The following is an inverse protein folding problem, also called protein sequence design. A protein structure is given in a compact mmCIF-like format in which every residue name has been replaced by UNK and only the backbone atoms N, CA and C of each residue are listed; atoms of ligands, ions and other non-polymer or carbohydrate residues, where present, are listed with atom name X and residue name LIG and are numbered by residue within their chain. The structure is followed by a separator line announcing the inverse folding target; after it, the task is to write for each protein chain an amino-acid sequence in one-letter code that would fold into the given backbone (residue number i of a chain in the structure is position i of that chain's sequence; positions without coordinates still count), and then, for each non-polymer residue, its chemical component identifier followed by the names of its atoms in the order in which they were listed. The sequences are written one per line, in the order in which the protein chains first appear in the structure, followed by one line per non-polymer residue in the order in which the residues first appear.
data_IF_551734869259
#
_entry.id   IF_551734869259
#
_cell.length_a   1.000
_cell.length_b   1.000
_cell.length_c   1.000
_cell.angle_alpha   90.00
_cell.angle_beta   90.00
_cell.angle_gamma   90.00
#
_symmetry.space_group_name_H-M   'P 1'
#
loop_
_entity.id
_entity.type
_entity.pdbx_description
1 polymer ?
#
# COMPACT_ATOMS: atom_id res chain seq x y z
N UNK A 1 6.24 3.54 -21.08
CA UNK A 1 4.96 2.06 -21.46
C UNK A 1 4.40 1.79 -20.22
N UNK A 2 3.53 1.50 -19.79
CA UNK A 2 2.77 0.84 -19.29
C UNK A 2 3.48 -0.34 -19.20
N UNK A 3 3.61 -0.74 -17.49
CA UNK A 3 4.07 -1.94 -17.25
C UNK A 3 3.20 -3.35 -17.53
N UNK A 4 4.01 -4.16 -18.35
CA UNK A 4 3.59 -5.55 -18.81
C UNK A 4 2.92 -5.98 -16.90
N UNK A 5 1.38 -6.85 -17.21
CA UNK A 5 0.64 -7.12 -15.91
C UNK A 5 0.76 -6.37 -15.00
N UNK A 6 0.79 -4.86 -14.68
CA UNK A 6 0.47 -4.28 -13.85
C UNK A 6 -0.45 -4.80 -13.14
N UNK A 7 -1.71 -4.61 -14.34
CA UNK A 7 -3.55 -5.33 -13.68
C UNK A 7 -3.18 -6.56 -12.93
N UNK A 8 -2.21 -7.03 -13.15
CA UNK A 8 -2.18 -8.59 -12.18
C UNK A 8 -1.41 -8.64 -11.26
N UNK A 9 -0.61 -7.43 -10.67
CA UNK A 9 -0.01 -7.27 -9.65
C UNK A 9 -0.98 -6.44 -8.47
N UNK A 10 -1.80 -5.67 -9.31
CA UNK A 10 -2.47 -4.68 -8.28
C UNK A 10 -3.73 -5.67 -8.11
N UNK A 11 -3.82 -6.92 -8.87
CA UNK A 11 -5.07 -7.75 -8.33
C UNK A 11 -4.14 -8.57 -7.15
N UNK A 12 -3.25 -9.35 -6.93
CA UNK A 12 -2.36 -10.04 -6.77
C UNK A 12 -2.24 -9.71 -5.10
N UNK A 13 -1.54 -8.56 -4.92
CA UNK A 13 -1.22 -7.99 -3.51
C UNK A 13 -2.31 -8.09 -2.70
N UNK A 14 -3.40 -7.10 -3.31
CA UNK A 14 -4.49 -7.21 -2.14
C UNK A 14 -4.91 -8.44 -2.03
N UNK A 15 -5.15 -9.24 -2.88
CA UNK A 15 -5.63 -10.94 -2.28
C UNK A 15 -4.94 -11.24 -1.56
N UNK A 16 -3.07 -11.40 -1.82
CA UNK A 16 -2.40 -11.92 -0.65
C UNK A 16 -2.62 -11.83 0.64
N UNK A 17 -2.67 -10.03 0.67
CA UNK A 17 -2.73 -9.37 1.94
C UNK A 17 -4.40 -9.26 2.73
N UNK A 18 -5.10 -9.75 1.55
CA UNK A 18 -6.74 -9.72 2.26
C UNK A 18 -6.74 -11.20 3.05
N UNK A 19 -6.08 -12.67 2.50
CA UNK A 19 -5.75 -13.22 2.97
C UNK A 19 -5.14 -13.66 4.77
N UNK A 20 -3.76 -13.04 4.78
CA UNK A 20 -3.40 -12.41 5.84
C UNK A 20 -4.44 -11.66 6.64
N UNK A 21 -4.85 -10.11 6.33
CA UNK A 21 -5.80 -9.52 7.04
C UNK A 21 -6.80 -10.34 8.03
N UNK A 22 -7.18 -11.47 6.81
CA UNK A 22 -8.31 -12.19 7.32
C UNK A 22 -8.78 -13.24 8.92
N UNK A 23 -7.12 -13.96 8.76
CA UNK A 23 -5.75 -14.15 10.13
C UNK A 23 -6.16 -13.20 10.98
N UNK A 24 -5.32 -12.13 11.25
CA UNK A 24 -5.10 -11.27 12.07
C UNK A 24 -6.59 -10.76 12.69
N UNK A 25 -7.74 -10.26 11.67
CA UNK A 25 -9.03 -10.12 11.90
C UNK A 25 -9.68 -11.13 13.33
N UNK A 26 -9.68 -12.20 12.85
CA UNK A 26 -10.27 -13.69 13.62
C UNK A 26 -9.76 -13.79 15.17
N UNK A 27 -7.76 -13.23 14.40
CA UNK A 27 -7.54 -13.27 16.08
C UNK A 27 -7.49 -11.81 17.15
N UNK A 28 -7.80 -10.91 16.41
CA UNK A 28 -8.22 -9.65 17.16
C UNK A 28 -9.54 -10.44 17.62
N UNK A 29 -10.83 -10.44 16.88
CA UNK A 29 -11.69 -10.76 16.93
C UNK A 29 -12.09 -11.78 18.15
N UNK A 30 -10.97 -12.82 18.55
CA UNK A 30 -11.33 -13.37 19.45
C UNK A 30 -10.78 -13.17 20.87
N UNK A 31 -9.58 -12.11 20.62
CA UNK A 31 -9.17 -11.58 21.97
C UNK A 31 -10.41 -10.47 22.27
N UNK A 32 -10.76 -9.41 21.52
CA UNK A 32 -11.84 -8.66 21.85
C UNK A 32 -13.47 -9.40 22.52
N UNK A 33 -14.02 -10.45 22.16
CA UNK A 33 -14.80 -11.20 22.47
C UNK A 33 -14.75 -11.56 23.57
N UNK A 34 -13.74 -11.86 24.38
CA UNK A 34 -13.57 -11.93 25.82
C UNK A 34 -13.68 -10.81 26.78
N UNK A 35 -12.59 -9.49 25.86
CA UNK A 35 -12.69 -8.27 26.34
C UNK A 35 -12.46 -7.00 25.54
N UNK A 36 -13.49 -6.45 25.09
CA UNK A 36 -13.36 -5.51 24.40
C UNK A 36 -12.66 -4.34 24.72
N UNK A 37 -12.29 -4.25 25.74
CA UNK A 37 -11.06 -3.44 26.28
C UNK A 37 -9.42 -3.87 25.74
N UNK A 38 -9.42 -5.53 25.86
CA UNK A 38 -8.47 -6.23 25.80
C UNK A 38 -7.20 -5.44 24.85
N UNK A 39 -5.97 -4.98 25.65
CA UNK A 39 -5.26 -5.26 24.45
C UNK A 39 -4.47 -6.63 23.72
N UNK A 40 -4.57 -7.03 22.85
CA UNK A 40 -3.68 -8.17 21.97
C UNK A 40 -2.31 -8.45 22.65
N UNK A 41 -1.73 -7.43 23.26
CA UNK A 41 -0.50 -7.25 23.39
C UNK A 41 0.26 -7.13 22.57
N UNK A 42 2.20 -7.00 22.75
CA UNK A 42 2.99 -6.83 21.85
C UNK A 42 3.05 -8.15 20.88
N UNK A 43 3.40 -9.09 21.32
CA UNK A 43 3.53 -10.32 20.54
C UNK A 43 2.67 -10.31 19.37
N UNK A 44 1.33 -10.48 19.28
CA UNK A 44 0.25 -9.94 18.08
C UNK A 44 0.67 -9.43 17.57
N UNK A 45 1.67 -7.68 18.04
CA UNK A 45 1.27 -6.80 16.93
C UNK A 45 2.83 -6.99 16.10
N UNK A 46 3.80 -6.99 16.23
CA UNK A 46 5.09 -8.07 15.99
C UNK A 46 5.12 -8.85 15.04
N UNK A 47 4.15 -10.03 15.33
CA UNK A 47 3.81 -10.72 14.07
C UNK A 47 3.04 -10.16 12.87
N UNK A 48 1.25 -9.07 13.14
CA UNK A 48 1.35 -8.64 12.27
C UNK A 48 2.20 -7.87 11.57
N UNK A 49 3.00 -6.87 11.87
CA UNK A 49 4.07 -6.18 11.49
C UNK A 49 4.82 -7.05 10.39
N UNK A 50 5.20 -8.16 11.25
CA UNK A 50 6.18 -8.85 10.25
C UNK A 50 5.73 -9.72 9.02
N UNK A 51 4.51 -10.16 9.15
CA UNK A 51 3.89 -10.44 8.00
C UNK A 51 2.94 -9.60 6.85
N UNK A 52 2.82 -8.39 7.13
CA UNK A 52 2.79 -7.21 6.27
C UNK A 52 4.19 -6.58 6.13
N UNK A 53 5.27 -7.19 6.52
CA UNK A 53 6.43 -6.62 5.76
C UNK A 53 6.84 -8.04 4.79
N UNK A 54 6.43 -9.48 5.36
CA UNK A 54 7.41 -10.55 4.23
C UNK A 54 6.29 -10.36 3.20
N UNK A 55 5.19 -10.45 3.14
CA UNK A 55 4.09 -10.90 1.88
C UNK A 55 4.11 -9.41 0.43
N UNK A 56 4.32 -8.29 0.80
CA UNK A 56 4.13 -7.54 0.44
C UNK A 56 5.69 -7.38 0.15
N UNK A 57 6.80 -7.59 0.91
CA UNK A 57 8.20 -7.41 0.05
C UNK A 57 8.20 -8.65 -0.92
N UNK A 58 8.01 -9.86 -0.69
CA UNK A 58 8.23 -10.58 -2.17
C UNK A 58 7.54 -10.32 -3.46
N UNK A 59 6.18 -9.65 -3.37
CA UNK A 59 5.61 -9.07 -4.70
C UNK A 59 6.11 -7.96 -5.06
N UNK A 60 6.57 -7.13 -4.58
CA UNK A 60 7.31 -5.84 -4.84
C UNK A 60 9.04 -5.99 -5.65
N UNK A 61 9.52 -7.31 -4.68
CA UNK A 61 10.82 -7.81 -5.57
C UNK A 61 10.48 -7.53 -6.87
N UNK A 62 9.62 -8.74 -7.01
CA UNK A 62 8.84 -9.15 -8.69
C UNK A 62 8.52 -8.19 -9.85
N UNK A 63 7.36 -7.23 -8.73
CA UNK A 63 7.40 -5.67 -9.42
C UNK A 63 8.38 -5.21 -9.76
N UNK A 64 8.85 -4.61 -8.80
CA UNK A 64 10.45 -3.74 -9.37
C UNK A 64 11.66 -4.40 -10.28
N UNK A 65 11.64 -5.82 -10.06
CA UNK A 65 12.43 -6.75 -11.27
C UNK A 65 11.99 -6.32 -12.40
N UNK A 66 10.62 -6.72 -12.53
CA UNK A 66 9.79 -6.56 -13.77
C UNK A 66 9.76 -5.23 -14.22
N UNK A 67 9.94 -4.09 -13.33
CA UNK A 67 9.76 -2.75 -13.66
C UNK A 67 11.18 -2.22 -14.44
N UNK A 68 12.15 -2.53 -13.70
CA UNK A 68 13.45 -1.99 -14.06
C UNK A 68 13.75 -2.99 -15.46
N UNK A 69 13.41 -4.37 -15.55
CA UNK A 69 13.94 -4.89 -16.64
C UNK A 69 12.59 -4.01 -17.77
N UNK A 70 11.78 -3.78 -17.97
CA UNK A 70 11.33 -3.09 -19.07
C UNK A 70 11.33 -1.84 -19.22
N UNK A 71 12.48 -1.16 -18.34
CA UNK A 71 13.25 0.17 -18.79
C UNK A 71 14.93 -0.17 -18.75
N UNK A 72 15.37 -1.81 -19.17
CA UNK A 72 15.87 -1.33 -20.11
C UNK A 72 17.55 -2.18 -18.85
N UNK A 73 16.88 -1.97 -17.28
CA UNK A 73 17.64 -3.15 -16.16
C UNK A 73 18.29 -3.95 -17.59
N UNK A 74 19.49 -5.23 -17.09
CA UNK A 74 19.72 -6.33 -16.65
C UNK A 74 18.49 -7.27 -15.77
N UNK A 75 18.73 -8.85 -15.76
CA UNK A 75 18.19 -9.29 -14.77
C UNK A 75 18.81 -9.23 -13.92
N UNK A 76 20.35 -9.06 -13.88
CA UNK A 76 21.15 -8.95 -12.77
C UNK A 76 21.55 -7.71 -12.11
N UNK A 77 20.81 -6.70 -12.56
CA UNK A 77 21.30 -5.08 -11.93
C UNK A 77 19.49 -5.00 -11.71
N UNK A 78 18.47 -5.60 -12.10
CA UNK A 78 17.06 -5.10 -11.38
C UNK A 78 16.74 -6.36 -10.70
N UNK A 79 17.65 -7.47 -9.73
CA UNK A 79 17.54 -7.96 -8.65
C UNK A 79 18.20 -7.32 -7.37
N UNK A 80 19.72 -6.48 -7.47
CA UNK A 80 21.27 -5.99 -7.53
C UNK A 80 19.45 -4.72 -6.69
N UNK A 81 18.76 -3.55 -7.45
CA UNK A 81 18.18 -2.56 -7.28
C UNK A 81 17.19 -3.23 -6.18
N UNK A 82 16.27 -4.01 -6.35
CA UNK A 82 15.32 -4.56 -6.11
C UNK A 82 15.64 -5.12 -4.65
N UNK A 83 17.00 -5.61 -4.39
CA UNK A 83 17.09 -6.33 -2.85
C UNK A 83 17.60 -4.66 -2.18
N UNK A 84 18.48 -3.85 -2.92
CA UNK A 84 18.56 -2.69 -1.96
C UNK A 84 17.24 -1.95 -1.71
N UNK A 85 16.33 -1.88 -2.35
CA UNK A 85 15.47 -0.97 -1.90
C UNK A 85 13.59 -1.36 -1.58
N UNK A 86 13.70 -2.59 -1.55
CA UNK A 86 12.06 -3.58 -1.34
C UNK A 86 12.35 -3.69 0.38
N UNK A 87 13.44 -4.32 0.97
CA UNK A 87 13.11 -4.17 2.39
C UNK A 87 12.90 -3.15 3.22
N UNK A 88 13.73 -1.96 2.62
CA UNK A 88 13.56 -0.87 3.21
C UNK A 88 12.06 -0.44 3.36
N UNK A 89 11.75 -0.57 1.97
CA UNK A 89 10.13 0.23 1.65
C UNK A 89 8.99 -0.72 2.39
N UNK A 90 9.18 -2.00 2.11
CA UNK A 90 8.01 -2.99 2.61
C UNK A 90 8.36 -3.25 4.25
N UNK A 91 9.33 -2.83 5.12
CA UNK A 91 9.34 -2.55 6.27
C UNK A 91 8.79 -1.11 6.73
N UNK A 92 8.80 -0.01 6.53
CA UNK A 92 8.09 0.85 6.33
C UNK A 92 6.83 1.16 6.32
N UNK A 93 6.23 0.65 5.29
CA UNK A 93 4.82 0.37 4.87
C UNK A 93 4.37 -0.93 6.05
N UNK A 94 4.86 -1.87 6.53
CA UNK A 94 4.36 -2.56 7.34
C UNK A 94 4.33 -1.94 8.96
N UNK A 95 4.98 -1.05 9.05
CA UNK A 95 5.26 0.17 10.56
C UNK A 95 4.41 0.94 10.43
N UNK A 96 4.12 1.87 9.03
CA UNK A 96 2.77 2.56 9.14
C UNK A 96 1.34 1.97 9.21
N UNK A 97 1.03 1.02 8.74
CA UNK A 97 0.12 -0.33 8.24
C UNK A 97 -0.43 -0.49 9.74
N UNK A 98 1.00 -1.20 10.26
CA UNK A 98 0.64 -1.90 11.89
C UNK A 98 0.32 -0.13 13.08
N UNK A 99 0.99 0.72 13.03
CA UNK A 99 0.59 1.84 13.28
C UNK A 99 -0.86 2.50 13.28
N UNK A 100 -1.06 2.27 12.14
CA UNK A 100 -2.41 3.09 11.94
C UNK A 100 -3.30 2.20 12.39
N UNK A 101 -3.10 0.58 12.31
CA UNK A 101 -4.44 -0.26 13.19
C UNK A 101 -4.37 -0.13 14.53
N UNK A 102 -3.39 -0.01 15.05
CA UNK A 102 -3.15 0.22 16.83
C UNK A 102 -3.96 1.57 17.11
N UNK A 103 -3.72 2.71 16.57
CA UNK A 103 -3.98 4.11 16.52
C UNK A 103 -5.79 3.60 16.54
N UNK A 104 -6.37 3.06 15.32
CA UNK A 104 -7.72 2.96 15.16
C UNK A 104 -8.26 2.35 16.24
N UNK A 105 -7.94 1.32 16.63
CA UNK A 105 -8.31 0.21 17.59
C UNK A 105 -8.45 0.86 19.20
N UNK A 106 -7.09 1.48 19.33
CA UNK A 106 -6.97 2.51 20.66
C UNK A 106 -8.34 3.67 20.53
N UNK A 107 -8.66 4.26 19.43
CA UNK A 107 -9.52 4.98 19.30
C UNK A 107 -10.91 4.54 19.66
N UNK A 108 -11.02 3.32 18.95
CA UNK A 108 -12.81 2.31 19.28
C UNK A 108 -12.45 1.96 20.53
N UNK A 109 -11.69 1.75 21.32
CA UNK A 109 -11.48 1.53 22.78
C UNK A 109 -12.09 2.44 23.42
N UNK A 110 -11.43 3.50 22.98
CA UNK A 110 -12.01 5.08 23.86
C UNK A 110 -13.77 5.14 24.15
N UNK A 111 -14.05 5.18 22.65
CA UNK A 111 -15.79 5.34 22.24
C UNK A 111 -16.38 4.40 23.28
N UNK A 112 -16.01 3.06 23.44
CA UNK A 112 -16.49 1.68 23.91
C UNK A 112 -16.42 2.15 25.79
N UNK A 113 -15.06 2.94 26.12
CA UNK A 113 -15.14 2.79 27.24
C UNK A 113 -15.71 3.85 27.92
N UNK A 114 -16.35 5.25 26.77
CA UNK A 114 -16.72 5.94 27.12
C UNK A 114 -18.69 5.69 27.25
N UNK A 115 -19.28 5.20 26.30
CA UNK A 115 -19.94 3.99 26.27
C UNK A 115 -20.47 3.47 27.60
N UNK A 116 -19.27 2.08 27.86
CA UNK A 116 -19.63 1.93 29.05
C UNK A 116 -19.83 2.41 30.78
N UNK A 117 -19.54 3.78 30.28
CA UNK A 117 -19.75 4.74 31.84
C UNK A 117 -20.91 4.71 32.00
N UNK A 118 -21.82 4.98 31.30
CA UNK A 118 -23.61 5.10 30.41
C UNK A 118 -24.45 4.08 30.84
N UNK A 119 -23.43 3.00 30.24
CA UNK A 119 -24.43 1.61 30.17
C UNK A 119 -24.81 1.04 31.53
N UNK A 120 -26.01 0.48 31.95
CA UNK A 120 -26.04 -0.32 33.11
C UNK A 120 -24.95 -1.66 32.59
N UNK A 121 -23.77 -2.30 33.92
CA UNK A 121 -23.33 -3.23 33.96
C UNK A 121 -23.45 -4.40 33.11
N UNK A 122 -24.62 -4.94 33.10
CA UNK A 122 -25.30 -6.38 32.46
C UNK A 122 -25.62 -5.83 30.82
N UNK A 123 -25.21 -4.68 30.36
CA UNK A 123 -25.61 -4.41 28.78
C UNK A 123 -24.11 -4.68 28.26
N UNK A 124 -24.25 -5.78 27.27
CA UNK A 124 -22.94 -5.65 26.47
C UNK A 124 -22.78 -4.29 25.43
N UNK A 125 -21.12 -3.79 25.75
CA UNK A 125 -21.38 -2.58 24.69
C UNK A 125 -21.24 -3.07 23.05
N UNK A 126 -21.00 -3.90 22.80
CA UNK A 126 -20.97 -4.62 21.42
C UNK A 126 -21.23 -6.13 21.92
N UNK A 127 -21.85 -6.77 20.77
CA UNK A 127 -21.79 -8.38 20.26
C UNK A 127 -21.28 -8.91 19.61
N UNK A 128 -21.12 -10.21 19.88
CA UNK A 128 -20.07 -11.19 19.03
C UNK A 128 -19.78 -10.36 17.79
N UNK A 129 -20.89 -10.24 16.67
CA UNK A 129 -21.20 -10.05 14.99
C UNK A 129 -20.68 -8.86 14.91
N UNK A 130 -20.62 -7.84 15.66
CA UNK A 130 -20.44 -6.21 15.64
C UNK A 130 -18.89 -6.62 15.81
N UNK A 131 -18.39 -7.22 16.72
CA UNK A 131 -16.88 -7.02 16.82
C UNK A 131 -16.08 -7.87 15.90
N UNK A 132 -16.85 -8.75 14.84
CA UNK A 132 -16.20 -9.14 13.68
C UNK A 132 -15.88 -8.55 12.80
N UNK A 133 -17.57 -7.96 12.65
CA UNK A 133 -17.33 -6.59 11.99
C UNK A 133 -16.25 -6.00 12.09
N UNK A 134 -15.93 -4.96 12.99
CA UNK A 134 -15.59 -4.08 12.97
C UNK A 134 -13.56 -4.58 13.01
N UNK A 135 -13.32 -5.66 13.43
CA UNK A 135 -12.01 -6.46 13.25
C UNK A 135 -11.63 -6.17 11.44
N UNK A 136 -12.87 -6.80 11.04
CA UNK A 136 -13.32 -7.16 9.42
C UNK A 136 -12.33 -5.80 9.13
N UNK A 137 -13.12 -4.78 9.38
CA UNK A 137 -13.16 -3.43 8.60
C UNK A 137 -11.66 -2.50 9.33
N UNK A 138 -11.44 -3.23 10.79
CA UNK A 138 -9.86 -2.21 11.20
C UNK A 138 -8.72 -2.68 10.78
N UNK A 139 -8.65 -4.00 9.75
CA UNK A 139 -7.89 -5.09 9.52
C UNK A 139 -7.80 -4.64 7.80
N UNK A 140 -8.98 -4.75 7.25
CA UNK A 140 -9.03 -4.96 5.83
C UNK A 140 -9.34 -3.75 4.86
N UNK A 141 -10.16 -2.79 5.66
CA UNK A 141 -10.50 -1.40 5.31
C UNK A 141 -9.01 -0.67 3.99
N UNK A 142 -7.64 -0.78 4.39
CA UNK A 142 -6.63 -0.27 3.63
C UNK A 142 -6.13 -1.19 3.08
N UNK A 143 -6.57 -2.21 2.70
CA UNK A 143 -5.31 -3.27 2.08
C UNK A 143 -5.43 -3.09 0.80
N UNK A 144 -6.34 -2.70 0.31
CA UNK A 144 -6.93 -2.31 -1.52
C UNK A 144 -6.13 -0.89 -1.73
N UNK A 145 -6.06 -0.01 -0.54
CA UNK A 145 -5.46 1.43 -1.20
C UNK A 145 -3.84 0.87 -0.82
N UNK A 146 -3.51 0.71 0.20
CA UNK A 146 -2.09 0.26 0.19
C UNK A 146 -1.51 -0.32 -0.65
N UNK A 147 -1.99 -1.55 -1.17
CA UNK A 147 -2.02 -2.39 -2.00
C UNK A 147 -1.71 -1.46 -3.43
N UNK A 148 -2.60 -1.21 -3.95
CA UNK A 148 -2.04 0.02 -5.26
C UNK A 148 -1.06 1.07 -5.33
N UNK A 149 -0.90 1.88 -4.25
CA UNK A 149 -0.36 2.61 -3.61
C UNK A 149 1.29 2.27 -3.95
N UNK A 150 1.34 0.51 -3.24
CA UNK A 150 2.85 0.15 -3.12
C UNK A 150 3.35 -0.12 -4.59
N UNK A 151 2.07 -0.92 -5.64
CA UNK A 151 2.46 -1.34 -6.52
C UNK A 151 2.88 -0.25 -7.63
N UNK A 152 2.29 1.34 -7.53
CA UNK A 152 1.87 2.27 -8.10
C UNK A 152 3.62 2.92 -7.89
N UNK A 153 4.01 3.03 -6.51
CA UNK A 153 5.04 3.46 -5.84
C UNK A 153 6.25 2.70 -6.70
N UNK A 154 6.31 1.05 -6.65
CA UNK A 154 7.38 0.12 -6.79
C UNK A 154 7.52 0.31 -8.05
N UNK A 155 6.72 0.81 -9.20
CA UNK A 155 6.64 0.84 -10.51
C UNK A 155 7.69 1.98 -10.64
N UNK A 156 6.96 3.19 -9.90
CA UNK A 156 8.19 4.76 -10.14
C UNK A 156 9.16 4.60 -10.07
N UNK A 157 9.46 3.96 -8.93
CA UNK A 157 10.93 4.21 -8.05
C UNK A 157 11.72 2.87 -9.02
N UNK A 158 11.53 2.19 -9.25
CA UNK A 158 12.08 0.87 -10.59
C UNK A 158 12.38 1.66 -11.22
N UNK A 159 11.53 2.47 -12.35
CA UNK A 159 11.45 2.95 -13.62
C UNK A 159 12.59 4.46 -13.30
N UNK A 160 12.73 5.00 -12.38
CA UNK A 160 13.18 6.27 -12.57
C UNK A 160 14.41 6.10 -12.07
N UNK A 161 15.08 4.75 -11.09
CA UNK A 161 16.46 4.62 -11.41
C UNK A 161 16.85 3.85 -12.60
N UNK A 162 16.28 3.34 -13.08
CA UNK A 162 16.85 3.13 -14.66
C UNK A 162 17.04 3.91 -15.80
N UNK A 163 15.81 4.80 -15.56
CA UNK A 163 15.92 5.96 -16.54
C UNK A 163 16.98 6.70 -16.08
N UNK A 164 17.06 7.25 -14.83
CA UNK A 164 18.38 7.91 -14.31
C UNK A 164 19.54 7.51 -14.67
N UNK A 165 19.77 6.36 -14.53
CA UNK A 165 21.06 5.67 -14.64
C UNK A 165 21.16 5.47 -16.02
N UNK A 166 20.49 5.32 -16.75
CA UNK A 166 20.48 5.32 -18.57
C UNK A 166 20.64 6.62 -18.59
N UNK A 167 20.94 7.87 -18.04
CA UNK A 167 20.82 9.26 -18.70
C UNK A 167 19.79 9.55 -19.82
N UNK A 168 18.47 9.02 -19.67
CA UNK A 168 17.27 8.92 -20.77
C UNK A 168 16.46 9.51 -20.03
N UNK A 169 16.39 10.69 -18.68
CA UNK A 169 15.23 11.06 -18.02
C UNK A 169 15.23 12.39 -18.95
N UNK A 170 14.02 13.14 -19.27
CA UNK A 170 13.81 13.97 -19.81
C UNK A 170 12.84 14.90 -19.32
N UNK A 171 12.69 16.12 -19.63
CA UNK A 171 12.04 17.41 -19.51
C UNK A 171 10.44 16.31 -20.09
N UNK A 172 10.78 15.89 -21.15
CA UNK A 172 9.44 15.66 -22.33
C UNK A 172 8.78 14.49 -21.91
N UNK A 173 8.87 13.79 -20.46
CA UNK A 173 8.40 12.68 -19.77
C UNK A 173 7.47 13.16 -19.56
N UNK A 174 6.16 12.45 -19.63
CA UNK A 174 4.64 12.40 -19.82
C UNK A 174 4.27 12.09 -18.38
N UNK A 175 3.38 12.54 -17.42
CA UNK A 175 2.63 12.32 -16.48
C UNK A 175 1.46 11.23 -17.40
N UNK A 176 0.93 9.92 -17.01
CA UNK A 176 -0.37 9.11 -17.36
C UNK A 176 -1.13 8.76 -16.96
N UNK A 177 -2.25 9.39 -16.57
CA UNK A 177 -3.36 8.67 -16.31
C UNK A 177 -3.95 7.29 -16.89
N UNK A 178 -4.49 6.56 -15.44
CA UNK A 178 -5.18 5.44 -16.28
C UNK A 178 -6.64 5.18 -16.83
N UNK A 179 -6.58 4.54 -18.15
CA UNK A 179 -7.62 4.92 -19.02
C UNK A 179 -9.03 4.18 -18.69
N UNK A 180 -9.56 4.97 -17.19
CA UNK A 180 -10.75 4.65 -16.76
C UNK A 180 -11.28 5.31 -15.88
N UNK A 181 -13.00 5.03 -15.99
CA UNK A 181 -13.94 5.73 -15.53
C UNK A 181 -13.23 6.40 -14.12
N UNK A 182 -12.08 5.74 -13.39
CA UNK A 182 -11.82 6.43 -12.13
C UNK A 182 -10.44 7.40 -11.77
N UNK A 183 -10.16 8.19 -13.26
CA UNK A 183 -9.01 8.99 -12.59
C UNK A 183 -9.49 10.34 -11.59
N UNK A 184 -8.91 10.54 -10.76
CA UNK A 184 -9.49 11.38 -9.45
C UNK A 184 -9.22 12.82 -10.20
N UNK A 185 -9.77 14.18 -9.34
CA UNK A 185 -9.11 15.07 -9.70
C UNK A 185 -8.39 15.61 -9.35
N UNK A 186 -7.22 15.06 -8.68
CA UNK A 186 -5.74 15.68 -8.87
C UNK A 186 -5.24 15.41 -9.65
N UNK A 187 -5.18 13.95 -10.74
CA UNK A 187 -4.05 13.34 -11.22
C UNK A 187 -4.76 13.82 -12.69
N UNK A 188 -6.20 13.84 -12.53
CA UNK A 188 -7.06 14.49 -14.30
C UNK A 188 -5.85 15.49 -15.11
N UNK A 189 -5.96 16.45 -14.45
CA UNK A 189 -5.34 18.04 -15.02
C UNK A 189 -3.88 17.74 -15.15
N UNK A 190 -3.01 16.58 -14.41
CA UNK A 190 -1.96 15.93 -15.09
C UNK A 190 -1.97 15.13 -16.08
N UNK A 191 -2.74 14.66 -16.78
CA UNK A 191 -2.99 13.85 -17.27
C UNK A 191 -2.16 14.38 -19.15
N UNK A 192 -0.96 13.86 -19.59
CA UNK A 192 -0.08 14.12 -21.04
C UNK A 192 0.41 15.33 -19.97
N UNK A 193 0.88 15.57 -18.77
CA UNK A 193 1.55 16.66 -18.50
C UNK A 193 2.38 16.79 -18.36
N UNK A 194 3.86 17.30 -19.45
CA UNK A 194 5.19 17.03 -19.05
C UNK A 194 6.10 17.21 -17.70
N UNK A 195 7.38 16.59 -17.34
CA UNK A 195 7.94 16.43 -16.33
C UNK A 195 7.89 17.93 -15.51
N UNK A 196 8.90 18.92 -16.40
CA UNK A 196 8.82 20.73 -16.03
C UNK A 196 7.44 20.75 -15.47
N UNK A 197 6.58 20.25 -15.44
CA UNK A 197 5.00 21.15 -15.02
C UNK A 197 4.52 20.09 -14.09
N UNK A 198 4.59 18.52 -13.98
CA UNK A 198 4.37 18.02 -13.06
C UNK A 198 5.36 17.78 -11.58
N UNK A 199 6.24 17.86 -11.86
CA UNK A 199 7.83 17.97 -11.39
C UNK A 199 7.48 18.67 -10.07
N UNK A 200 6.70 20.21 -10.53
CA UNK A 200 6.64 21.30 -9.51
C UNK A 200 6.14 21.17 -8.58
N UNK A 201 4.77 19.80 -8.32
CA UNK A 201 4.35 19.08 -7.22
C UNK A 201 4.23 18.33 -6.85
N UNK A 202 5.40 17.40 -7.67
CA UNK A 202 4.90 15.48 -7.40
C UNK A 202 6.02 15.38 -7.63
N UNK A 203 7.56 15.52 -7.31
CA UNK A 203 8.57 15.38 -7.68
C UNK A 203 9.38 14.29 -7.92
N UNK A 204 8.72 13.01 -7.01
CA UNK A 204 8.88 11.76 -7.19
C UNK A 204 8.14 10.70 -8.49
N UNK A 205 7.38 11.91 -8.83
CA UNK A 205 6.33 11.11 -9.76
C UNK A 205 4.88 10.74 -9.12
N UNK A 206 4.28 9.76 -9.73
CA UNK A 206 3.31 9.27 -8.97
C UNK A 206 3.61 7.54 -8.28
N UNK A 207 2.83 7.58 -7.16
CA UNK A 207 1.35 7.77 -6.78
C UNK A 207 1.31 9.46 -6.33
N UNK A 208 0.38 10.34 -6.53
CA UNK A 208 0.22 11.65 -6.01
C UNK A 208 -0.72 11.73 -5.12
N UNK A 209 -1.24 10.49 -4.94
CA UNK A 209 -1.99 10.05 -3.64
C UNK A 209 -2.26 8.76 -3.13
N UNK A 210 -2.92 8.25 -2.19
CA UNK A 210 -3.61 6.74 -2.03
C UNK A 210 -4.43 6.44 -3.20
N UNK A 211 -4.22 5.19 -3.51
CA UNK A 211 -4.82 4.58 -4.90
C UNK A 211 -4.41 5.23 -6.33
N UNK A 212 -3.63 6.13 -6.37
CA UNK A 212 -3.05 6.67 -7.58
C UNK A 212 -2.25 5.67 -8.30
N UNK A 213 -3.41 5.35 -9.98
CA UNK A 213 -2.72 4.30 -10.60
C UNK A 213 -2.07 5.32 -11.89
N UNK A 214 -1.65 6.35 -11.32
CA UNK A 214 -0.64 6.95 -12.90
C UNK A 214 0.58 6.36 -12.83
N UNK A 215 1.28 6.49 -13.64
CA UNK A 215 2.36 6.37 -14.46
C UNK A 215 3.25 7.21 -15.18
N UNK A 216 4.36 6.92 -15.34
CA UNK A 216 5.33 8.16 -16.17
C UNK A 216 5.70 7.33 -17.37
N UNK A 217 5.12 8.01 -18.79
CA UNK A 217 5.60 7.44 -20.05
C UNK A 217 6.98 8.32 -20.22
N UNK A 218 8.14 7.37 -20.61
CA UNK A 218 9.52 7.95 -20.68
C UNK A 218 9.52 7.65 -22.14
N UNK A 219 9.80 9.11 -23.18
CA UNK A 219 9.45 9.68 -23.94
C UNK A 219 11.53 8.93 -25.07
N UNK A 220 12.19 8.60 -24.92
CA UNK A 220 13.37 8.08 -24.80
C UNK A 220 13.49 6.60 -24.78
N UNK A 221 12.53 5.90 -23.95
CA UNK A 221 12.35 4.34 -24.56
C UNK A 221 11.48 3.84 -25.73
N UNK A 222 10.84 4.95 -26.58
CA UNK A 222 9.56 4.59 -27.17
C UNK A 222 10.60 4.91 -28.94
N UNK A 223 11.99 5.00 -28.89
CA UNK A 223 12.54 5.14 -30.07
C UNK A 223 12.94 3.88 -30.79
#
# INVERSE_FOLDING_TARGET
MDLPNRTDYERQLPAALTGQGQQHAAELASALKRDPLADPGQAYWERVESDRNATPAAILILLFMSSATAHGASQDQASQLAAGMVPERAAAVAEVSTRTLRDRLAAKQTEWRSQAATLEPSIPILTPAEIDELCDQLVNSQVNSMAITEVSNGITDASEIVINDLGLKSAFDTWQTERDAKVCPICSPLGGANRDTWNQQFPSGPPAHPNCRCYIRYVNLDE
#
